data_IF_269722964272
#
_entry.id   IF_269722964272
#
_cell.length_a   1.000
_cell.length_b   1.000
_cell.length_c   1.000
_cell.angle_alpha   90.00
_cell.angle_beta   90.00
_cell.angle_gamma   90.00
#
_symmetry.space_group_name_H-M   'P 1'
#
loop_
_entity.id
_entity.type
_entity.pdbx_description
1 polymer ?
#
# COMPACT_ATOMS: atom_id res chain seq x y z
N UNK A 1 -1.15 -10.38 4.57
CA UNK A 1 -1.39 -10.37 3.37
C UNK A 1 -1.18 -11.87 2.84
N UNK A 2 -1.85 -12.26 1.77
CA UNK A 2 -1.60 -13.48 1.17
C UNK A 2 -0.30 -13.08 0.40
N UNK A 3 0.75 -14.42 0.70
CA UNK A 3 2.43 -14.40 0.10
C UNK A 3 2.00 -14.56 -1.39
N UNK A 4 2.98 -13.96 -1.86
CA UNK A 4 3.51 -14.01 -3.53
C UNK A 4 2.72 -13.48 -4.23
N UNK A 5 2.03 -12.60 -4.30
CA UNK A 5 1.50 -11.40 -5.02
C UNK A 5 2.31 -10.52 -5.69
N UNK A 6 2.02 -10.34 -7.37
CA UNK A 6 3.19 -9.55 -8.02
C UNK A 6 2.27 -8.45 -7.74
N UNK A 7 0.79 -8.07 -7.16
CA UNK A 7 0.87 -6.93 -7.36
C UNK A 7 -0.46 -6.75 -6.25
N UNK A 8 -0.30 -5.80 -4.97
CA UNK A 8 -1.23 -5.62 -3.68
C UNK A 8 -1.48 -4.08 -4.01
N UNK A 9 -2.67 -4.11 -4.58
CA UNK A 9 -3.62 -3.35 -5.35
C UNK A 9 -4.59 -2.79 -4.09
N UNK A 10 -4.66 -1.52 -4.08
CA UNK A 10 -5.58 -0.65 -2.96
C UNK A 10 -6.46 0.51 -3.36
N UNK A 11 -7.75 0.38 -3.33
CA UNK A 11 -8.29 1.45 -4.03
C UNK A 11 -9.23 2.10 -2.69
N UNK A 12 -9.22 3.29 -3.08
CA UNK A 12 -9.88 4.26 -1.61
C UNK A 12 -9.76 3.39 -0.33
N UNK A 13 -8.49 3.35 -0.09
CA UNK A 13 -8.53 2.37 1.38
C UNK A 13 -7.70 3.43 2.28
N UNK A 14 -6.57 3.77 1.72
CA UNK A 14 -5.64 4.40 2.86
C UNK A 14 -5.99 6.29 3.45
N UNK A 15 -6.60 7.02 2.10
CA UNK A 15 -7.16 7.81 3.36
C UNK A 15 -8.22 7.62 4.03
N UNK A 16 -9.13 6.93 4.82
CA UNK A 16 -9.76 6.43 6.07
C UNK A 16 -9.18 6.25 7.09
N UNK A 17 -7.56 6.39 6.94
CA UNK A 17 -6.73 6.00 8.18
C UNK A 17 -5.84 7.08 8.56
N UNK A 18 -5.64 6.70 9.44
CA UNK A 18 -4.46 7.62 10.39
C UNK A 18 -3.02 7.56 9.38
N UNK A 19 -1.91 8.46 9.16
CA UNK A 19 -0.56 7.73 8.91
C UNK A 19 -0.12 7.06 9.80
N UNK A 20 -0.25 6.71 10.81
CA UNK A 20 0.48 5.35 11.27
C UNK A 20 -0.21 4.54 11.18
N UNK A 21 -1.71 4.02 11.28
CA UNK A 21 -2.45 2.81 10.67
C UNK A 21 -2.21 2.85 9.40
N UNK A 22 -2.29 3.95 7.62
CA UNK A 22 -1.81 3.51 6.85
C UNK A 22 -0.03 3.01 6.94
N UNK A 23 0.71 3.56 7.70
CA UNK A 23 1.84 2.83 7.66
C UNK A 23 2.14 1.01 8.10
N UNK A 24 1.10 1.02 9.16
CA UNK A 24 1.08 -0.25 9.90
C UNK A 24 0.65 -1.24 8.17
N UNK A 25 -0.41 -1.19 7.91
CA UNK A 25 -1.29 -1.58 6.47
C UNK A 25 0.31 -1.64 5.33
N UNK A 26 0.69 -0.67 5.57
CA UNK A 26 1.85 -0.68 3.84
C UNK A 26 3.08 -1.41 4.60
N UNK A 27 3.35 -1.82 5.90
CA UNK A 27 4.66 -2.53 6.65
C UNK A 27 4.08 -3.91 6.39
N UNK A 28 2.69 -4.36 6.56
CA UNK A 28 1.79 -5.71 6.80
C UNK A 28 2.21 -6.45 4.89
N UNK A 29 2.40 -5.07 3.92
CA UNK A 29 2.38 -5.63 2.67
C UNK A 29 3.78 -6.20 2.78
N UNK A 30 5.19 -5.74 3.09
CA UNK A 30 6.15 -5.99 2.59
C UNK A 30 7.01 -7.55 3.25
N UNK A 31 6.31 -8.06 4.41
CA UNK A 31 6.50 -9.31 4.37
C UNK A 31 6.25 -10.88 3.03
N UNK A 32 4.91 -10.34 2.74
CA UNK A 32 3.96 -10.96 1.16
C UNK A 32 4.68 -10.80 0.15
N UNK A 33 5.17 -10.23 0.56
CA UNK A 33 6.46 -9.80 -1.29
C UNK A 33 7.48 -10.26 -1.10
N UNK A 34 8.36 -10.34 0.25
CA UNK A 34 10.00 -11.04 0.03
C UNK A 34 10.14 -11.71 -0.81
N UNK A 35 9.88 -12.96 -1.67
CA UNK A 35 9.57 -13.50 -2.32
C UNK A 35 9.57 -12.87 -3.43
N UNK A 36 9.21 -11.98 -3.97
CA UNK A 36 8.76 -11.63 -5.01
C UNK A 36 9.65 -10.39 -5.87
N UNK A 37 10.69 -10.26 -6.41
CA UNK A 37 11.34 -9.06 -6.52
C UNK A 37 10.94 -7.79 -6.84
N UNK A 38 10.12 -8.30 -8.15
CA UNK A 38 9.28 -7.07 -9.19
C UNK A 38 7.52 -6.96 -8.37
N UNK A 39 7.22 -7.44 -7.04
CA UNK A 39 6.11 -7.21 -6.77
C UNK A 39 6.22 -5.95 -5.96
N UNK A 40 4.93 -5.00 -6.52
CA UNK A 40 4.71 -3.63 -6.04
C UNK A 40 3.02 -3.35 -5.46
N UNK A 41 2.99 -2.41 -4.41
CA UNK A 41 2.01 -2.18 -4.02
C UNK A 41 1.46 -0.34 -4.73
N UNK A 42 0.02 -0.95 -5.23
CA UNK A 42 -0.32 0.12 -6.10
C UNK A 42 -1.82 0.32 -5.29
N UNK A 43 -1.37 1.93 -5.67
CA UNK A 43 -2.39 2.72 -4.76
C UNK A 43 -3.57 3.40 -5.97
N UNK A 44 -4.54 3.36 -5.98
CA UNK A 44 -5.44 3.80 -6.55
C UNK A 44 -6.37 5.19 -5.50
N UNK A 45 -6.18 6.37 -5.43
CA UNK A 45 -6.19 7.18 -4.38
C UNK A 45 -6.29 8.91 -5.43
N UNK A 46 -7.02 9.46 -4.51
CA UNK A 46 -7.18 10.86 -4.95
C UNK A 46 -5.84 11.77 -3.87
N UNK A 47 -4.82 11.73 -5.18
CA UNK A 47 -4.02 13.10 -5.21
C UNK A 47 -4.39 14.48 -4.80
N UNK A 48 -4.38 14.89 -3.33
CA UNK A 48 -4.71 16.14 -2.92
C UNK A 48 -3.26 17.09 -3.38
N UNK A 49 -3.77 18.13 -4.03
CA UNK A 49 -2.53 18.87 -4.40
C UNK A 49 -1.47 19.84 -3.75
N UNK A 50 -0.64 19.46 -3.26
CA UNK A 50 0.22 20.42 -2.11
C UNK A 50 0.13 21.99 -2.69
N UNK A 51 -0.45 22.70 -1.59
CA UNK A 51 -0.99 23.76 -1.38
C UNK A 51 0.43 25.08 -0.59
N UNK A 52 0.98 25.44 -1.38
CA UNK A 52 2.27 26.36 -0.86
C UNK A 52 1.81 27.17 0.24
#
# INVERSE_FOLDING_TARGET
MPEGGDIYFMKHILHDWTDEQATTILRNCRPAMQDMPNARVVLLEFVVPHRE
#
